data_IF_954209439671
#
_entry.id   IF_954209439671
#
_cell.length_a   1.000
_cell.length_b   1.000
_cell.length_c   1.000
_cell.angle_alpha   90.00
_cell.angle_beta   90.00
_cell.angle_gamma   90.00
#
_symmetry.space_group_name_H-M   'P 1'
#
loop_
_entity.id
_entity.type
_entity.pdbx_description
1 polymer ?
#
# COMPACT_ATOMS: atom_id res chain seq x y z
N UNK A 1 -1.06 18.27 8.44
CA UNK A 1 -1.18 16.51 8.70
C UNK A 1 -0.81 15.87 8.20
N UNK A 2 0.31 15.55 8.75
CA UNK A 2 1.07 14.49 8.17
C UNK A 2 0.63 13.20 7.45
N UNK A 3 1.37 13.60 6.05
CA UNK A 3 0.85 12.04 5.01
C UNK A 3 1.74 10.80 5.08
N UNK A 4 0.33 9.77 4.65
CA UNK A 4 0.69 8.59 5.78
C UNK A 4 1.38 7.48 4.35
N UNK A 5 2.82 7.05 3.93
CA UNK A 5 2.80 6.39 2.90
C UNK A 5 3.45 5.01 3.00
N UNK A 6 3.14 4.60 4.23
CA UNK A 6 3.01 3.18 4.54
C UNK A 6 1.90 2.37 5.24
N UNK A 7 1.93 1.51 4.53
CA UNK A 7 0.41 0.76 4.94
C UNK A 7 0.68 -0.59 5.23
N UNK A 8 0.76 -1.09 6.87
CA UNK A 8 0.34 -3.13 6.60
C UNK A 8 -0.51 -3.40 6.03
N UNK A 9 0.08 -4.64 5.71
CA UNK A 9 -1.39 -5.56 4.87
C UNK A 9 -2.67 -5.29 5.39
N UNK A 10 -3.00 -5.63 7.27
CA UNK A 10 -4.30 -4.99 7.60
C UNK A 10 -4.64 -4.10 7.92
N UNK A 11 -4.05 -3.04 7.04
CA UNK A 11 -4.37 -1.50 7.22
C UNK A 11 -4.89 -1.10 5.74
N UNK A 12 -4.78 -2.35 4.43
CA UNK A 12 -5.08 -1.96 3.11
C UNK A 12 -6.55 -3.07 2.62
N UNK A 13 -6.79 -2.58 1.68
CA UNK A 13 -7.97 -3.71 1.09
C UNK A 13 -8.03 -3.61 -0.16
N UNK A 14 -9.32 -4.29 -0.84
CA UNK A 14 -9.26 -3.86 -2.10
C UNK A 14 -9.44 -2.34 -3.04
N UNK A 15 -10.11 -1.90 -1.74
CA UNK A 15 -11.00 -0.74 -2.38
C UNK A 15 -9.44 0.51 -2.51
N UNK A 16 -8.32 0.39 -2.02
CA UNK A 16 -7.40 1.33 -2.15
C UNK A 16 -6.65 0.80 -3.27
N UNK A 17 -7.04 0.19 -4.36
CA UNK A 17 -5.63 -0.08 -5.59
C UNK A 17 -5.08 0.97 -6.31
N UNK A 18 -6.04 2.43 -6.09
CA UNK A 18 -5.42 3.27 -6.81
C UNK A 18 -3.74 3.75 -5.72
N UNK A 19 -4.13 3.38 -4.47
CA UNK A 19 -2.88 3.88 -3.14
C UNK A 19 -1.90 2.71 -3.08
N UNK A 20 -2.31 1.56 -3.56
CA UNK A 20 -1.42 0.56 -2.86
C UNK A 20 -0.78 -0.21 -3.64
N UNK A 21 -1.77 -0.02 -5.32
CA UNK A 21 -1.40 -1.10 -6.90
C UNK A 21 -2.45 -2.17 -6.50
N UNK A 22 -2.38 -2.70 -7.83
CA UNK A 22 -3.41 -4.07 -7.42
C UNK A 22 -2.71 -5.11 -6.95
N UNK A 23 -1.52 -5.24 -6.57
CA UNK A 23 -0.49 -6.56 -6.15
C UNK A 23 -0.83 -6.07 -4.20
N UNK A 24 -0.61 -5.01 -3.85
CA UNK A 24 -0.80 -4.81 -2.67
C UNK A 24 -2.20 -4.54 -1.90
N UNK A 25 -2.88 -4.07 -2.84
CA UNK A 25 -4.47 -3.98 -2.35
C UNK A 25 -5.03 -5.50 -2.48
N UNK A 26 -4.61 -6.72 -3.22
CA UNK A 26 -5.05 -8.05 -2.99
C UNK A 26 -4.22 -8.67 -1.94
N UNK A 27 -3.12 -8.43 -1.74
CA UNK A 27 -2.47 -8.96 -0.53
C UNK A 27 -3.05 -8.43 0.98
N UNK A 28 -3.06 -7.10 0.64
CA UNK A 28 -3.94 -6.68 2.70
C UNK A 28 -5.68 -7.50 1.93
N UNK A 29 -6.16 -7.55 1.30
CA UNK A 29 -6.87 -8.55 1.15
C UNK A 29 -7.28 -9.76 1.57
N UNK A 30 -6.09 -10.19 1.04
CA UNK A 30 -6.40 -11.74 1.43
C UNK A 30 -5.77 -11.67 2.97
N UNK A 31 -5.05 -10.90 3.43
CA UNK A 31 -5.00 -10.96 4.82
C UNK A 31 -6.04 -10.57 5.61
N UNK A 32 -7.19 -9.64 5.50
CA UNK A 32 -8.03 -9.34 5.96
C UNK A 32 -9.39 -10.38 6.14
N UNK A 33 -8.97 -11.47 4.84
CA UNK A 33 -10.30 -12.56 4.66
C UNK A 33 -9.49 -13.70 5.57
N UNK A 34 -8.33 -13.58 6.28
CA UNK A 34 -8.04 -14.99 7.33
C UNK A 34 -7.03 -15.49 6.07
N UNK A 35 -6.68 -15.33 4.78
CA UNK A 35 -5.68 -15.90 3.71
C UNK A 35 -4.34 -15.92 5.07
N UNK A 36 -3.58 -17.36 5.22
CA UNK A 36 -2.50 -16.98 6.24
C UNK A 36 -1.15 -16.41 5.07
N UNK A 37 -1.02 -15.27 5.33
CA UNK A 37 0.29 -14.80 4.29
C UNK A 37 0.85 -13.81 5.40
N UNK A 38 2.48 -13.81 5.05
CA UNK A 38 3.15 -13.35 5.60
C UNK A 38 2.72 -11.70 6.02
N UNK A 39 3.25 -11.27 7.42
CA UNK A 39 3.07 -9.54 7.66
C UNK A 39 4.14 -9.46 6.47
N UNK A 40 3.89 -8.15 6.12
CA UNK A 40 4.25 -7.15 5.08
C UNK A 40 3.74 -5.57 4.87
N UNK A 41 3.96 -4.92 4.27
CA UNK A 41 3.38 -3.26 3.62
C UNK A 41 3.62 -2.92 2.45
N UNK A 42 3.01 -2.46 2.45
CA UNK A 42 2.88 -1.38 1.01
C UNK A 42 3.56 0.00 1.11
N UNK A 43 4.48 0.42 0.71
CA UNK A 43 4.85 1.94 0.09
C UNK A 43 3.70 2.34 -1.10
N UNK A 44 3.31 3.33 -0.98
CA UNK A 44 1.88 4.08 -1.65
C UNK A 44 2.31 4.48 -2.96
N UNK A 45 1.35 4.36 -3.80
CA UNK A 45 1.30 5.63 -4.97
C UNK A 45 1.62 6.93 -5.11
N UNK A 46 1.54 7.14 -4.19
CA UNK A 46 1.47 8.59 -3.82
C UNK A 46 3.13 8.90 -3.18
N UNK A 47 4.05 7.87 -2.46
CA UNK A 47 5.42 7.92 -2.12
C UNK A 47 5.74 7.78 -3.31
N UNK A 48 5.90 7.05 -4.41
CA UNK A 48 6.52 7.11 -5.37
C UNK A 48 5.94 8.40 -6.45
N UNK A 49 4.64 9.32 -6.33
CA UNK A 49 4.48 10.37 -7.21
C UNK A 49 5.49 11.59 -6.46
N UNK A 50 6.00 11.46 -4.90
CA UNK A 50 6.77 12.51 -4.05
C UNK A 50 7.92 11.88 -4.63
N UNK A 51 8.54 10.86 -4.51
CA UNK A 51 9.87 10.70 -5.08
C UNK A 51 10.11 11.59 -6.26
N UNK A 52 9.06 11.46 -7.32
CA UNK A 52 9.44 11.91 -8.43
C UNK A 52 9.82 13.44 -8.42
N UNK A 53 8.69 14.16 -7.60
CA UNK A 53 8.10 15.41 -7.14
C UNK A 53 9.77 16.30 -6.81
N UNK A 54 10.26 15.05 -6.14
CA UNK A 54 11.47 15.65 -5.23
C UNK A 54 12.64 15.36 -6.48
N UNK A 55 12.50 14.96 -7.21
CA UNK A 55 13.11 15.52 -8.42
C UNK A 55 14.35 14.57 -8.20
N UNK A 56 13.74 13.29 -7.80
CA UNK A 56 15.02 11.65 -8.22
C UNK A 56 14.18 10.78 -8.83
N UNK A 57 14.70 10.22 -9.85
CA UNK A 57 14.30 9.58 -10.89
C UNK A 57 15.15 7.77 -10.72
#
# INVERSE_FOLDING_TARGET
>A
MSKKYVYLFKEGNTTMKNLLGGKGANLSEMKNIGIPIPDGFVVTTEACNKYYDDGQK
#
